data_IF_374903169475
#
_entry.id   IF_374903169475
#
_cell.length_a   1.000
_cell.length_b   1.000
_cell.length_c   1.000
_cell.angle_alpha   90.00
_cell.angle_beta   90.00
_cell.angle_gamma   90.00
#
_symmetry.space_group_name_H-M   'P 1'
#
loop_
_entity.id
_entity.type
_entity.pdbx_description
1 polymer ?
#
# COMPACT_ATOMS: atom_id res chain seq x y z
N UNK A 1 6.46 2.03 -14.06
CA UNK A 1 5.01 1.96 -13.59
C UNK A 1 5.15 1.86 -12.17
N UNK A 2 4.86 2.40 -11.20
CA UNK A 2 4.88 2.30 -9.70
C UNK A 2 4.46 0.64 -9.42
N UNK A 3 3.40 0.26 -10.11
CA UNK A 3 2.68 -1.08 -9.63
C UNK A 3 4.18 -2.41 -9.90
N UNK A 4 4.87 -2.01 -11.37
CA UNK A 4 6.13 -2.52 -11.43
C UNK A 4 6.99 -2.49 -11.00
N UNK A 5 7.45 -1.86 -10.06
CA UNK A 5 8.50 -1.43 -8.90
C UNK A 5 7.80 -2.01 -7.49
N UNK A 6 6.65 -1.94 -7.22
CA UNK A 6 6.14 -3.03 -5.87
C UNK A 6 6.55 -4.35 -6.11
N UNK A 7 6.16 -4.86 -7.52
CA UNK A 7 6.24 -6.41 -8.14
C UNK A 7 7.62 -6.50 -7.67
N UNK A 8 8.64 -5.79 -7.85
CA UNK A 8 10.02 -6.03 -7.65
C UNK A 8 10.47 -6.09 -6.33
N UNK A 9 9.61 -5.41 -5.79
CA UNK A 9 10.34 -4.80 -4.47
C UNK A 9 9.65 -6.36 -3.71
N UNK A 10 8.56 -6.72 -3.76
CA UNK A 10 7.43 -7.71 -3.56
C UNK A 10 9.06 -9.39 -3.57
N UNK A 11 9.32 -9.25 -4.92
CA UNK A 11 10.00 -10.45 -5.72
C UNK A 11 11.48 -10.13 -4.71
N UNK A 12 11.79 -9.21 -4.35
CA UNK A 12 12.94 -8.84 -3.87
C UNK A 12 12.89 -9.67 -2.47
N UNK A 13 11.71 -8.85 -1.68
CA UNK A 13 11.25 -9.50 0.09
C UNK A 13 10.66 -11.10 -0.35
N UNK A 14 10.41 -11.83 -1.09
CA UNK A 14 10.30 -12.78 -1.26
C UNK A 14 11.30 -14.19 -1.43
N UNK A 15 12.74 -13.79 -1.24
CA UNK A 15 14.08 -14.57 -0.93
C UNK A 15 13.71 -15.89 -0.56
N UNK A 16 13.23 -15.88 1.05
CA UNK A 16 13.31 -16.81 1.85
C UNK A 16 11.71 -17.10 1.99
N UNK A 17 11.25 -16.38 2.45
CA UNK A 17 9.30 -16.65 2.06
C UNK A 17 9.13 -17.27 1.41
N UNK A 18 9.28 -17.40 0.28
CA UNK A 18 8.75 -18.02 -1.09
C UNK A 18 9.46 -18.47 -1.80
N UNK A 19 10.62 -18.03 -2.45
CA UNK A 19 11.30 -18.42 -2.86
C UNK A 19 12.43 -19.88 -2.79
N UNK A 20 13.05 -19.83 -1.60
CA UNK A 20 14.00 -20.88 -0.81
C UNK A 20 13.30 -21.76 -0.30
N UNK A 21 11.54 -21.13 0.08
CA UNK A 21 10.64 -21.68 1.05
C UNK A 21 10.14 -23.44 -0.02
N UNK A 22 10.47 -24.61 0.82
CA UNK A 22 9.94 -25.49 0.53
C UNK A 22 8.43 -25.79 0.19
N UNK A 23 7.47 -25.03 1.39
CA UNK A 23 6.19 -25.12 1.32
C UNK A 23 5.56 -24.41 0.70
N UNK A 24 6.30 -23.63 -0.23
CA UNK A 24 5.48 -22.86 -1.73
C UNK A 24 6.68 -23.79 -2.72
N UNK A 25 5.42 -24.12 -4.20
CA UNK A 25 6.35 -25.26 -5.10
C UNK A 25 7.09 -24.12 -5.98
N UNK A 26 8.12 -24.65 -6.70
CA UNK A 26 8.83 -23.46 -6.94
C UNK A 26 8.04 -22.82 -8.36
N UNK A 27 7.04 -24.11 -8.97
CA UNK A 27 6.44 -23.67 -10.04
C UNK A 27 5.49 -22.37 -9.86
N UNK A 28 5.16 -22.01 -8.79
CA UNK A 28 4.18 -21.47 -8.17
C UNK A 28 4.86 -19.54 -7.32
N UNK A 29 6.37 -19.83 -7.76
CA UNK A 29 7.23 -18.71 -6.66
C UNK A 29 6.22 -17.34 -7.39
N UNK A 30 6.57 -17.26 -8.94
CA UNK A 30 6.00 -16.13 -9.50
C UNK A 30 4.62 -15.55 -9.15
N UNK A 31 3.73 -16.74 -9.03
CA UNK A 31 2.17 -16.13 -9.06
C UNK A 31 1.85 -15.95 -7.60
N UNK A 32 2.37 -16.07 -6.96
CA UNK A 32 2.29 -16.14 -5.40
C UNK A 32 3.64 -14.86 -5.40
N UNK A 33 4.22 -14.35 -5.37
CA UNK A 33 4.92 -12.74 -5.50
C UNK A 33 3.78 -12.19 -6.12
N UNK A 34 3.49 -12.50 -7.04
CA UNK A 34 2.24 -11.63 -8.08
C UNK A 34 0.89 -11.42 -7.08
N UNK A 35 0.43 -12.33 -6.16
CA UNK A 35 -0.35 -12.69 -5.51
C UNK A 35 0.02 -11.40 -4.24
N UNK A 36 1.11 -11.74 -3.58
CA UNK A 36 1.28 -10.92 -2.56
C UNK A 36 1.42 -9.45 -2.89
N UNK A 37 2.24 -9.12 -4.28
CA UNK A 37 1.86 -7.87 -4.88
C UNK A 37 0.64 -7.52 -5.00
N UNK A 38 -0.35 -8.24 -5.35
CA UNK A 38 -1.80 -7.72 -5.80
C UNK A 38 -2.91 -7.34 -3.86
N UNK A 39 -1.90 -8.19 -2.76
CA UNK A 39 -2.92 -8.53 -1.80
C UNK A 39 -2.61 -6.54 -0.78
N UNK A 40 -0.95 -6.61 -1.10
CA UNK A 40 -0.56 -5.62 -0.34
C UNK A 40 -1.19 -4.11 -1.36
N UNK A 41 -0.94 -4.18 -2.54
CA UNK A 41 -1.77 -3.06 -3.49
C UNK A 41 -3.41 -2.67 -3.09
N UNK A 42 -3.97 -3.61 -3.14
CA UNK A 42 -5.62 -3.86 -2.70
C UNK A 42 -5.92 -3.36 -1.07
N UNK A 43 -4.98 -3.80 -0.53
CA UNK A 43 -5.27 -3.59 0.92
C UNK A 43 -5.10 -2.03 0.98
N UNK A 44 -4.15 -1.70 0.55
CA UNK A 44 -3.83 -0.25 1.19
C UNK A 44 -4.75 0.30 0.03
N UNK A 45 -5.13 -0.01 -0.92
CA UNK A 45 -6.55 0.26 -2.04
C UNK A 45 -7.83 0.76 -1.10
N UNK A 46 -8.52 -0.19 -0.50
CA UNK A 46 -9.30 -0.64 0.28
C UNK A 46 -9.71 0.19 1.27
N UNK A 47 -7.98 0.76 1.82
CA UNK A 47 -8.07 1.18 3.03
C UNK A 47 -8.66 2.80 2.69
N UNK A 48 -7.77 3.37 1.71
CA UNK A 48 -8.11 4.73 1.06
C UNK A 48 -9.55 4.52 0.69
N UNK A 49 -9.86 3.92 -0.24
CA UNK A 49 -11.86 3.63 -0.40
C UNK A 49 -12.41 3.72 0.76
N UNK A 50 -11.78 2.77 2.13
CA UNK A 50 -12.79 3.34 3.68
C UNK A 50 -12.79 4.38 3.71
N UNK A 51 -12.24 5.30 3.50
CA UNK A 51 -11.85 6.72 4.05
C UNK A 51 -10.49 6.46 5.13
N UNK A 52 -9.33 5.98 4.96
CA UNK A 52 -8.60 5.61 6.21
C UNK A 52 -7.21 5.81 5.55
N UNK A 53 -7.34 7.20 4.65
CA UNK A 53 -6.17 7.42 4.25
C UNK A 53 -5.21 8.16 5.38
N UNK A 54 -5.69 8.42 6.61
CA UNK A 54 -4.96 9.21 7.85
C UNK A 54 -4.27 7.96 8.19
N UNK A 55 -4.76 6.87 8.26
CA UNK A 55 -4.24 5.14 8.83
C UNK A 55 -2.43 5.13 8.00
N UNK A 56 -3.27 4.95 6.60
CA UNK A 56 -1.87 4.89 5.82
C UNK A 56 -0.79 5.54 5.70
N UNK A 57 -1.30 6.76 5.95
CA UNK A 57 -0.32 8.58 6.45
C UNK A 57 0.53 7.91 7.39
N UNK A 58 -0.04 7.69 8.81
CA UNK A 58 0.26 7.08 9.85
C UNK A 58 1.42 6.23 9.92
N UNK A 59 1.26 4.92 8.94
CA UNK A 59 1.46 3.89 8.75
C UNK A 59 3.17 4.07 8.09
N UNK A 60 2.99 4.99 7.24
CA UNK A 60 4.08 5.55 6.56
C UNK A 60 5.03 6.17 6.99
N UNK A 61 4.31 7.59 7.93
CA UNK A 61 5.48 8.72 8.73
C UNK A 61 6.04 8.31 9.84
N UNK A 62 5.93 6.70 10.67
CA UNK A 62 6.07 6.78 11.81
C UNK A 62 7.39 6.17 11.56
N UNK A 63 8.34 7.06 11.28
CA UNK A 63 9.91 7.27 11.36
C UNK A 63 10.35 6.74 12.58
N UNK A 64 10.00 7.36 13.79
CA UNK A 64 10.34 7.34 15.02
C UNK A 64 10.05 6.94 15.87
N UNK A 65 9.67 5.71 16.60
CA UNK A 65 8.83 5.40 17.56
C UNK A 65 9.66 3.47 17.76
N UNK A 66 10.63 3.43 17.83
CA UNK A 66 11.31 2.15 18.78
C UNK A 66 10.67 0.79 17.59
N UNK A 67 11.18 0.42 16.54
CA UNK A 67 11.10 -0.60 15.72
C UNK A 67 10.00 -0.62 14.36
N UNK A 68 11.02 0.28 13.56
CA UNK A 68 10.37 0.20 12.36
C UNK A 68 10.62 -1.71 11.70
N UNK A 69 10.86 -2.23 12.51
CA UNK A 69 10.64 -3.69 12.33
C UNK A 69 9.53 -4.33 11.70
N UNK A 70 9.60 -5.68 11.13
CA UNK A 70 8.59 -5.83 11.06
C UNK A 70 7.59 -7.00 11.81
N UNK A 71 8.56 -6.70 12.77
CA UNK A 71 7.14 -7.38 14.42
C UNK A 71 6.44 -6.61 14.67
N UNK A 72 6.45 -4.88 14.51
CA UNK A 72 5.86 -3.85 14.93
C UNK A 72 4.69 -3.85 14.24
N UNK A 73 4.66 -4.16 12.54
CA UNK A 73 3.84 -4.25 11.56
C UNK A 73 2.68 -5.35 12.21
N UNK A 74 3.40 -6.47 12.58
CA UNK A 74 2.62 -7.33 13.37
C UNK A 74 1.02 -7.34 14.14
N UNK A 75 1.30 -5.90 14.74
CA UNK A 75 0.65 -5.96 15.53
C UNK A 75 -0.62 -4.97 15.09
N UNK A 76 -0.41 -4.24 14.05
CA UNK A 76 -1.70 -3.29 13.12
C UNK A 76 -2.36 -4.29 12.64
N UNK A 77 -3.68 -3.55 12.93
CA UNK A 77 -4.89 -5.08 12.70
C UNK A 77 -4.98 -4.91 10.86
N UNK A 78 -4.70 -3.71 10.12
CA UNK A 78 -4.55 -3.90 8.88
C UNK A 78 -3.36 -4.56 7.91
N UNK A 79 -2.07 -4.74 8.85
CA UNK A 79 -1.57 -5.68 8.43
C UNK A 79 -1.65 -7.68 8.76
N UNK A 80 -2.51 -7.26 9.52
CA UNK A 80 -3.21 -8.73 10.08
C UNK A 80 -3.95 -9.04 9.20
N UNK A 81 -4.48 -8.16 8.49
CA UNK A 81 -6.41 -8.44 7.38
C UNK A 81 -5.49 -8.34 6.09
N UNK A 82 -4.46 -7.99 5.95
CA UNK A 82 -3.65 -8.30 4.17
C UNK A 82 -2.43 -9.97 4.55
N UNK A 83 -2.73 -10.14 6.02
CA UNK A 83 -1.83 -11.47 5.79
C UNK A 83 -2.90 -12.81 5.94
N UNK A 84 -3.75 -12.46 6.49
CA UNK A 84 -5.01 -13.14 6.77
C UNK A 84 -5.80 -13.49 5.60
N UNK A 85 -5.68 -12.79 4.67
CA UNK A 85 -6.42 -12.42 3.23
C UNK A 85 -5.40 -13.64 2.12
N UNK A 86 -3.85 -13.10 2.14
CA UNK A 86 -2.96 -13.79 1.39
C UNK A 86 -2.74 -15.07 2.01
N UNK A 87 -2.83 -15.51 3.15
CA UNK A 87 -2.95 -16.69 3.47
C UNK A 87 -3.85 -17.11 2.78
N UNK A 88 -4.98 -16.93 3.14
CA UNK A 88 -6.34 -17.94 2.84
C UNK A 88 -6.69 -17.76 1.16
N UNK A 89 -5.25 -17.00 0.42
CA UNK A 89 -4.93 -17.08 -1.09
C UNK A 89 -4.49 -18.09 -1.22
N UNK A 90 -3.23 -18.42 -0.46
CA UNK A 90 -2.25 -19.37 -0.45
C UNK A 90 -2.68 -20.74 -0.88
N UNK A 91 -3.54 -20.88 0.35
CA UNK A 91 -4.37 -21.97 0.89
C UNK A 91 -5.33 -22.48 -0.57
N UNK A 92 -6.19 -21.58 -0.62
CA UNK A 92 -7.19 -21.91 -1.87
C UNK A 92 -6.89 -21.92 -3.42
N UNK A 93 -6.06 -21.20 -3.56
CA UNK A 93 -5.05 -21.34 -4.76
C UNK A 93 -4.14 -22.31 -5.03
N UNK A 94 -3.44 -22.07 -4.21
CA UNK A 94 -2.27 -23.08 -4.42
C UNK A 94 -1.99 -23.86 -3.83
N UNK A 95 -3.39 -24.65 -2.82
CA UNK A 95 -3.14 -25.97 -2.21
C UNK A 95 -2.10 -25.62 -0.95
N UNK A 96 -1.49 -24.93 -0.43
CA UNK A 96 -0.35 -24.67 0.39
C UNK A 96 -1.17 -24.62 1.93
N UNK A 97 -0.49 -26.10 2.66
CA UNK A 97 -1.21 -26.16 4.13
C UNK A 97 -1.47 -24.80 5.15
N UNK A 98 -2.36 -24.54 5.45
CA UNK A 98 -2.78 -23.33 6.48
C UNK A 98 -2.19 -22.99 7.23
N UNK A 99 -0.94 -23.60 7.93
CA UNK A 99 -0.16 -22.96 8.79
C UNK A 99 1.15 -22.74 8.08
N UNK A 100 1.40 -23.11 6.89
CA UNK A 100 2.50 -23.11 6.06
C UNK A 100 2.27 -21.31 5.46
N UNK A 101 1.25 -21.23 4.74
CA UNK A 101 0.35 -20.62 4.29
C UNK A 101 0.40 -18.92 5.27
N UNK A 102 0.02 -19.50 6.17
CA UNK A 102 0.07 -18.09 7.84
C UNK A 102 1.69 -17.44 7.31
N UNK A 103 2.40 -19.05 7.68
CA UNK A 103 3.81 -18.52 8.13
C UNK A 103 4.21 -17.98 6.75
N UNK A 104 4.35 -18.36 5.68
CA UNK A 104 4.29 -17.66 4.55
C UNK A 104 3.84 -15.94 4.87
N UNK A 105 2.90 -15.73 4.45
CA UNK A 105 1.92 -14.39 4.88
C UNK A 105 2.52 -13.46 6.05
N UNK A 106 2.83 -14.56 7.31
CA UNK A 106 2.99 -13.11 8.43
C UNK A 106 4.96 -12.92 8.09
N UNK A 107 5.48 -13.60 7.05
CA UNK A 107 6.83 -13.25 7.25
C UNK A 107 6.77 -12.30 5.91
N UNK A 108 6.40 -12.56 5.03
CA UNK A 108 6.54 -11.94 3.34
C UNK A 108 5.85 -10.37 3.85
N UNK A 109 4.23 -10.48 3.82
CA UNK A 109 3.30 -9.33 4.15
C UNK A 109 4.29 -7.84 4.95
N UNK A 110 4.66 -8.36 6.06
CA UNK A 110 5.37 -6.79 7.12
C UNK A 110 6.43 -6.97 6.76
N UNK A 111 7.69 -8.16 6.13
CA UNK A 111 8.55 -7.60 5.28
C UNK A 111 8.52 -6.92 4.18
N UNK A 112 7.67 -6.48 3.13
CA UNK A 112 7.35 -6.13 2.17
C UNK A 112 6.84 -4.60 2.35
N UNK A 113 5.91 -4.42 3.19
CA UNK A 113 5.57 -3.04 3.78
C UNK A 113 6.63 -2.38 4.60
N UNK A 114 7.52 -3.19 5.08
CA UNK A 114 8.83 -2.44 5.75
C UNK A 114 9.43 -2.09 4.81
N UNK A 115 10.24 -2.62 3.84
CA UNK A 115 10.74 -1.90 2.75
C UNK A 115 10.06 -0.78 2.36
N UNK A 116 8.58 -1.27 1.94
CA UNK A 116 7.97 -0.16 0.95
C UNK A 116 7.66 1.20 1.61
N UNK A 117 8.01 1.11 3.17
CA UNK A 117 7.28 2.02 4.37
C UNK A 117 9.27 2.65 4.14
N UNK A 118 10.68 2.33 4.22
CA UNK A 118 11.74 2.32 3.77
C UNK A 118 11.93 3.53 2.71
N UNK A 119 11.52 2.86 1.88
CA UNK A 119 12.02 3.06 0.03
C UNK A 119 11.10 4.27 -0.38
N UNK A 120 9.62 4.79 0.77
CA UNK A 120 8.52 5.95 0.44
C UNK A 120 9.63 7.23 1.69
N UNK A 121 10.17 7.05 2.25
CA UNK A 121 11.04 7.57 3.11
C UNK A 121 12.18 7.85 3.29
N UNK A 122 12.69 7.15 1.48
CA UNK A 122 13.95 7.57 1.50
C UNK A 122 14.21 8.93 0.09
N UNK A 123 15.03 9.97 0.46
CA UNK A 123 14.94 11.16 -0.17
C UNK A 123 15.99 10.94 -1.49
N UNK A 124 16.58 9.94 -1.44
CA UNK A 124 17.86 9.36 -2.45
C UNK A 124 17.22 8.53 -4.07
N UNK A 125 15.69 7.64 -3.48
CA UNK A 125 14.94 7.19 -4.20
C UNK A 125 13.81 7.80 -4.95
N UNK A 126 14.03 8.56 -5.84
CA UNK A 126 13.21 9.48 -6.45
C UNK A 126 12.09 8.57 -7.62
N UNK A 127 12.02 6.77 -7.33
CA UNK A 127 11.05 6.35 -7.91
C UNK A 127 9.72 5.83 -7.26
N UNK A 128 10.46 5.86 -5.62
CA UNK A 128 9.49 5.28 -4.71
C UNK A 128 9.23 6.59 -4.00
N UNK A 129 7.55 6.91 -3.93
CA UNK A 129 7.37 8.13 -3.08
C UNK A 129 5.33 7.59 -2.72
N UNK A 130 5.21 8.47 -1.28
CA UNK A 130 3.85 7.80 -0.66
C UNK A 130 3.18 8.17 -2.06
N UNK A 131 3.02 9.89 -1.93
CA UNK A 131 2.37 10.39 -3.19
C UNK A 131 2.10 9.43 -4.60
N UNK A 132 3.12 8.99 -4.88
CA UNK A 132 3.54 8.23 -6.62
C UNK A 132 2.65 6.79 -6.13
N UNK A 133 2.61 6.25 -4.92
CA UNK A 133 2.19 5.24 -4.56
C UNK A 133 -0.24 5.70 -4.31
N UNK A 134 -0.19 6.67 -3.45
CA UNK A 134 -1.32 6.42 -3.65
C UNK A 134 -2.01 7.32 -4.92
N UNK A 135 -1.01 7.54 -5.45
CA UNK A 135 -1.46 8.18 -7.01
C UNK A 135 -2.07 7.06 -7.85
N UNK A 136 -1.15 5.90 -7.76
CA UNK A 136 -1.84 4.93 -8.33
C UNK A 136 -2.74 4.18 -8.32
N UNK A 137 -2.83 4.05 -7.12
CA UNK A 137 -4.35 2.95 -6.29
C UNK A 137 -5.53 3.76 -6.50
N UNK A 138 -5.57 5.25 -6.28
CA UNK A 138 -6.55 6.24 -6.70
C UNK A 138 -6.45 6.36 -7.86
N UNK A 139 -5.96 6.14 -9.29
CA UNK A 139 -6.19 5.91 -10.03
C UNK A 139 -5.97 7.94 -10.86
N UNK A 140 -5.39 8.19 -10.49
CA UNK A 140 -4.51 9.44 -10.68
C UNK A 140 -5.51 10.91 -9.80
N UNK A 141 -6.13 10.56 -8.82
CA UNK A 141 -6.52 11.01 -8.06
C UNK A 141 -5.92 12.25 -6.96
N UNK A 142 -4.51 11.66 -6.59
CA UNK A 142 -4.05 12.42 -5.53
C UNK A 142 -3.06 13.34 -6.44
N UNK A 143 -2.75 13.53 -7.68
CA UNK A 143 -2.12 14.08 -8.55
C UNK A 143 -2.98 15.60 -9.00
N UNK A 144 -4.42 15.08 -9.30
CA UNK A 144 -5.49 15.88 -9.59
C UNK A 144 -6.10 16.78 -8.38
N UNK A 145 -6.22 16.30 -7.35
CA UNK A 145 -6.17 17.03 -5.73
C UNK A 145 -4.98 18.35 -5.79
N UNK A 146 -4.05 17.95 -5.85
CA UNK A 146 -2.82 18.41 -5.58
C UNK A 146 -2.92 19.55 -6.59
N UNK A 147 -2.97 19.72 -7.42
CA UNK A 147 -2.90 20.65 -8.62
C UNK A 147 -4.15 21.45 -8.76
N UNK A 148 -5.60 20.99 -8.58
CA UNK A 148 -6.25 22.10 -8.13
C UNK A 148 -6.30 22.64 -6.84
N UNK A 149 -5.71 22.44 -5.50
CA UNK A 149 -5.24 22.94 -4.34
C UNK A 149 -4.13 24.12 -4.72
N UNK A 150 -3.38 23.96 -5.62
CA UNK A 150 -2.24 24.87 -6.62
C UNK A 150 -3.28 26.04 -7.41
N UNK A 151 -3.94 25.49 -7.81
CA UNK A 151 -4.65 26.77 -9.10
C UNK A 151 -5.89 27.30 -7.92
N UNK A 152 -6.42 26.88 -6.97
CA UNK A 152 -7.18 27.66 -5.44
C UNK A 152 -6.45 28.49 -4.84
N UNK A 153 -5.03 29.27 -5.61
CA UNK A 153 -4.50 30.17 -5.04
C UNK A 153 -3.60 29.78 -3.68
N UNK A 154 -3.56 28.45 -3.62
CA UNK A 154 -2.54 28.01 -2.30
C UNK A 154 -1.21 27.36 -3.27
N UNK A 155 -0.79 28.34 -3.83
CA UNK A 155 0.94 28.56 -4.40
C UNK A 155 1.42 28.06 -3.72
N UNK A 156 2.08 26.68 -4.24
CA UNK A 156 2.78 26.08 -2.93
C UNK A 156 2.38 24.80 -2.16
N UNK A 157 1.44 24.48 -2.19
CA UNK A 157 0.59 22.85 -1.57
C UNK A 157 1.14 21.87 -2.65
N UNK A 158 1.41 20.98 -1.68
CA UNK A 158 2.60 20.01 -1.91
C UNK A 158 1.71 18.60 -1.36
N UNK A 159 1.66 17.57 -1.72
CA UNK A 159 1.55 16.17 -0.62
C UNK A 159 2.09 15.99 1.02
N UNK A 160 3.41 16.76 0.73
CA UNK A 160 3.93 17.16 2.14
C UNK A 160 2.98 17.81 2.83
N UNK A 161 2.45 18.63 2.44
CA UNK A 161 1.42 20.11 3.57
C UNK A 161 0.23 18.99 3.83
N UNK A 162 -0.35 18.00 3.10
CA UNK A 162 -1.25 17.20 3.01
C UNK A 162 -1.04 16.30 4.49
N UNK A 163 0.57 15.90 4.29
CA UNK A 163 0.56 14.77 5.04
C UNK A 163 0.86 15.51 6.46
N UNK A 164 1.18 16.76 6.81
CA UNK A 164 1.50 17.91 7.78
C UNK A 164 0.37 17.94 8.57
N UNK A 165 -0.91 18.51 7.59
CA UNK A 165 -2.38 18.45 8.29
C UNK A 165 -2.98 17.36 8.72
N UNK A 166 -2.20 15.99 8.08
CA UNK A 166 -3.18 14.91 8.20
C UNK A 166 -2.41 14.70 9.97
N UNK A 167 -1.21 14.54 9.90
CA UNK A 167 -0.61 13.90 11.30
C UNK A 167 0.08 14.80 12.55
N UNK A 168 -0.03 16.35 11.85
CA UNK A 168 0.47 17.37 12.51
C UNK A 168 -0.69 17.96 13.95
N UNK A 169 -1.44 17.37 14.12
CA UNK A 169 -2.85 17.35 15.16
C UNK A 169 -3.08 18.77 15.16
N UNK A 170 -3.13 19.51 13.93
CA UNK A 170 -3.72 20.75 14.08
C UNK A 170 -4.81 21.47 14.65
N UNK A 171 -5.15 21.94 15.75
CA UNK A 171 -6.23 22.56 16.00
C UNK A 171 -7.05 23.32 14.85
N UNK A 172 -7.76 22.35 15.06
CA UNK A 172 -9.34 23.72 14.00
C UNK A 172 -8.94 25.06 14.30
N UNK A 173 -8.20 26.38 13.61
CA UNK A 173 -8.66 27.18 13.34
C UNK A 173 -8.69 28.00 12.31
N UNK A 174 -9.82 28.07 11.90
CA UNK A 174 -10.20 28.87 10.39
C UNK A 174 -10.58 28.26 8.88
N UNK A 175 -11.38 27.88 9.15
CA UNK A 175 -11.68 27.56 7.28
C UNK A 175 -11.40 26.26 6.32
N UNK A 176 -10.28 25.27 7.10
CA UNK A 176 -9.75 23.94 6.50
C UNK A 176 -10.67 23.14 6.29
N UNK A 177 -11.68 22.76 7.14
CA UNK A 177 -12.16 21.07 7.97
C UNK A 177 -13.07 21.09 6.26
N UNK A 178 -13.69 21.47 5.99
CA UNK A 178 -14.14 21.28 4.61
C UNK A 178 -13.47 20.57 3.64
N UNK A 179 -12.28 21.04 3.19
CA UNK A 179 -11.14 21.22 2.48
C UNK A 179 -10.45 19.54 2.46
N UNK A 180 -9.91 19.09 3.81
CA UNK A 180 -9.60 18.03 4.05
C UNK A 180 -10.77 16.86 3.86
N UNK A 181 -11.65 17.22 3.84
CA UNK A 181 -12.81 15.75 3.96
C UNK A 181 -13.14 15.85 2.90
N UNK A 182 -12.98 16.77 1.72
CA UNK A 182 -13.67 16.76 0.21
C UNK A 182 -12.18 15.86 -0.43
N UNK A 183 -11.29 16.32 0.07
CA UNK A 183 -9.71 15.63 -0.60
C UNK A 183 -9.84 14.02 -0.22
N UNK A 184 -10.01 13.74 1.15
CA UNK A 184 -10.56 12.03 1.93
C UNK A 184 -11.35 11.72 0.76
N UNK A 185 -12.41 12.08 0.57
CA UNK A 185 -13.69 11.87 -0.22
C UNK A 185 -13.45 11.45 -1.52
N UNK A 186 -12.72 12.60 -2.45
CA UNK A 186 -12.10 12.65 -3.36
C UNK A 186 -11.14 11.04 -3.88
N UNK A 187 -10.44 11.27 -2.93
CA UNK A 187 -9.19 9.76 -2.74
C UNK A 187 -9.92 8.38 -2.92
N UNK A 188 -10.95 8.80 -1.65
CA UNK A 188 -11.52 7.27 -1.35
C UNK A 188 -12.86 6.88 -2.73
N UNK A 189 -13.24 8.20 -3.48
CA UNK A 189 -13.60 7.92 -4.54
C UNK A 189 -13.09 7.26 -5.85
N UNK A 190 -12.15 7.65 -5.88
CA UNK A 190 -11.03 7.07 -6.78
C UNK A 190 -10.45 5.92 -6.72
N UNK A 191 -9.96 5.27 -5.43
CA UNK A 191 -9.80 4.06 -4.59
C UNK A 191 -11.04 2.96 -5.11
N UNK A 192 -12.07 3.84 -4.96
CA UNK A 192 -13.23 2.96 -5.35
C UNK A 192 -13.64 2.33 -6.55
N UNK A 193 -13.45 3.85 -7.48
CA UNK A 193 -13.42 3.65 -8.69
C UNK A 193 -12.55 2.80 -9.38
N UNK A 194 -11.47 2.36 -8.81
CA UNK A 194 -10.37 1.55 -9.63
C UNK A 194 -10.20 0.04 -9.12
N UNK A 195 -11.06 -0.06 -7.81
CA UNK A 195 -11.46 -1.12 -7.17
C UNK A 195 -12.38 -2.18 -7.83
N UNK A 196 -13.64 -0.89 -8.79
CA UNK A 196 -14.36 -1.48 -9.34
C UNK A 196 -13.94 -1.69 -10.74
N UNK A 197 -12.89 -1.33 -11.50
CA UNK A 197 -11.98 -1.42 -12.49
C UNK A 197 -11.98 -2.83 -12.55
N UNK A 198 -11.07 -2.99 -11.73
CA UNK A 198 -9.69 -3.40 -11.58
C UNK A 198 -10.33 -5.36 -11.13
N UNK A 199 -11.91 -5.41 -10.33
CA UNK A 199 -12.48 -6.23 -10.39
C UNK A 199 -11.53 -8.17 -9.58
N UNK A 200 -10.61 -7.50 -8.56
CA UNK A 200 -9.82 -8.79 -8.28
C UNK A 200 -8.96 -9.06 -9.48
N UNK A 201 -9.11 -9.11 -10.34
CA UNK A 201 -8.25 -9.10 -11.69
C UNK A 201 -7.25 -8.68 -12.45
N UNK A 202 -7.65 -7.35 -12.04
CA UNK A 202 -6.62 -6.15 -12.99
C UNK A 202 -5.30 -6.19 -12.97
N UNK A 203 -4.72 -6.46 -11.66
CA UNK A 203 -3.45 -6.08 -11.22
C UNK A 203 -2.43 -7.76 -11.96
N UNK A 204 -3.20 -8.44 -12.10
CA UNK A 204 -2.94 -10.02 -12.10
C UNK A 204 -2.62 -9.93 -13.96
N UNK A 205 -3.68 -9.51 -14.50
CA UNK A 205 -3.61 -9.46 -15.70
C UNK A 205 -2.60 -8.62 -16.61
N UNK A 206 -2.21 -7.32 -15.42
CA UNK A 206 -0.84 -6.34 -16.23
C UNK A 206 0.38 -6.71 -15.81
N UNK A 207 0.17 -8.02 -14.75
CA UNK A 207 1.63 -8.83 -14.30
C UNK A 207 2.12 -10.53 -15.01
N UNK A 208 0.96 -10.67 -15.48
CA UNK A 208 0.75 -12.03 -16.64
C UNK A 208 1.22 -11.16 -18.02
N UNK A 209 1.21 -9.94 -18.28
CA UNK A 209 2.12 -9.68 -19.77
C UNK A 209 3.24 -9.30 -19.72
N UNK A 210 4.12 -9.46 -19.22
CA UNK A 210 5.48 -9.52 -19.25
C UNK A 210 5.81 -10.78 -18.47
#
# INVERSE_FOLDING_TARGET
>A
IMLEQLFNLVKEASGDAVINNPAVPNEHNNEVVAEATNTVASGLRNMVAGGGLQSIISLFSNKNEQGSGSNSLLNNPIVNMMIGHFSGKLTNKYNIDGTQANNVASNLIPNVLSNLINKTNDPSDNGFSLEGLLNSITGGKTAEVVQEQQNSGNSGFNFQDLIGKFTGGGQQNGGGGNGLMDIVSRLAGGAQAQQQKNGGGGLMDLIKGF
#
